data_IF_810583226089
#
_entry.id   IF_810583226089
#
_cell.length_a   1.000
_cell.length_b   1.000
_cell.length_c   1.000
_cell.angle_alpha   90.00
_cell.angle_beta   90.00
_cell.angle_gamma   90.00
#
_symmetry.space_group_name_H-M   'P 1'
#
loop_
_entity.id
_entity.type
_entity.pdbx_description
1 polymer ?
#
# COMPACT_ATOMS: atom_id res chain seq x y z
N UNK A 1 -1.62 30.87 13.84
CA UNK A 1 -1.26 29.67 13.47
C UNK A 1 -1.70 28.53 13.44
N UNK A 2 -2.60 28.53 12.98
CA UNK A 2 -3.39 26.83 13.53
C UNK A 2 -2.98 26.12 13.20
N UNK A 3 -2.21 25.23 13.50
CA UNK A 3 -1.93 23.74 12.62
C UNK A 3 -3.07 22.69 12.59
N UNK A 4 -3.39 22.56 11.31
CA UNK A 4 -4.15 21.47 11.03
C UNK A 4 -3.61 20.75 11.14
N UNK A 5 -3.95 20.00 12.67
CA UNK A 5 -3.70 18.48 12.64
C UNK A 5 -4.81 17.37 11.74
N UNK A 6 -4.18 16.77 10.58
CA UNK A 6 -4.98 15.81 9.91
C UNK A 6 -5.39 14.71 10.69
N UNK A 7 -6.11 14.93 11.29
CA UNK A 7 -6.52 13.54 11.99
C UNK A 7 -6.24 12.19 11.10
N UNK A 8 -6.12 10.73 11.76
CA UNK A 8 -6.76 9.49 10.71
C UNK A 8 -8.32 9.76 9.74
N UNK A 9 -8.13 10.16 8.74
CA UNK A 9 -9.03 9.96 8.15
C UNK A 9 -9.73 8.43 7.81
N UNK A 10 -10.85 8.35 8.72
CA UNK A 10 -11.43 6.69 8.77
C UNK A 10 -12.23 6.95 7.58
N UNK A 11 -12.52 6.03 6.77
CA UNK A 11 -13.32 6.19 5.82
C UNK A 11 -13.86 4.51 5.45
N UNK A 12 -14.60 3.88 5.29
CA UNK A 12 -15.65 2.79 5.08
C UNK A 12 -15.59 2.32 3.58
N UNK A 13 -15.24 1.48 3.23
CA UNK A 13 -14.77 1.02 1.66
C UNK A 13 -15.58 -0.30 1.80
N UNK A 14 -16.70 -0.52 1.15
CA UNK A 14 -17.31 -1.79 1.01
C UNK A 14 -17.24 -2.55 0.10
N UNK A 15 -16.65 -3.48 -0.26
CA UNK A 15 -16.18 -4.16 -1.35
C UNK A 15 -17.06 -5.64 -1.65
N UNK A 16 -17.49 -5.76 -2.64
CA UNK A 16 -18.34 -7.15 -3.18
C UNK A 16 -16.99 -8.39 -3.20
N UNK A 17 -17.44 -9.58 -3.45
CA UNK A 17 -16.36 -10.54 -3.56
C UNK A 17 -15.33 -10.21 -4.82
N UNK A 18 -15.96 -10.04 -5.72
CA UNK A 18 -14.90 -9.32 -7.43
C UNK A 18 -14.18 -8.57 -7.36
N UNK A 19 -15.11 -7.27 -6.06
CA UNK A 19 -14.26 -5.58 -6.50
C UNK A 19 -12.56 -6.86 -5.63
N UNK A 20 -12.69 -7.31 -4.36
CA UNK A 20 -11.94 -7.61 -3.15
C UNK A 20 -10.82 -8.00 -4.21
N UNK A 21 -11.60 -9.15 -4.62
CA UNK A 21 -10.49 -9.83 -5.71
C UNK A 21 -9.81 -9.04 -6.65
N UNK A 22 -10.34 -8.45 -7.09
CA UNK A 22 -9.77 -7.09 -8.36
C UNK A 22 -8.55 -6.06 -7.55
N UNK A 23 -9.06 -5.98 -6.55
CA UNK A 23 -8.07 -4.53 -6.23
C UNK A 23 -6.76 -5.47 -5.21
N UNK A 24 -7.46 -6.81 -4.92
CA UNK A 24 -5.94 -7.56 -3.91
C UNK A 24 -5.30 -8.17 -5.55
N UNK A 25 -5.53 -8.46 -6.66
CA UNK A 25 -4.85 -8.38 -7.49
C UNK A 25 -3.57 -6.82 -8.25
N UNK A 26 -4.60 -6.21 -8.21
CA UNK A 26 -4.11 -4.64 -8.58
C UNK A 26 -2.97 -4.73 -7.28
N UNK A 27 -3.04 -4.42 -6.16
CA UNK A 27 -2.44 -4.29 -5.10
C UNK A 27 -0.92 -5.54 -5.13
N UNK A 28 -1.34 -6.42 -5.17
CA UNK A 28 0.01 -7.34 -5.54
C UNK A 28 0.39 -7.54 -6.67
N UNK A 29 0.27 -6.77 -7.56
CA UNK A 29 1.07 -6.64 -8.68
C UNK A 29 1.96 -5.39 -8.78
N UNK A 30 1.19 -4.19 -7.98
CA UNK A 30 2.20 -2.95 -7.78
C UNK A 30 3.04 -3.49 -7.01
N UNK A 31 2.97 -4.18 -5.39
CA UNK A 31 3.66 -4.69 -4.45
C UNK A 31 5.35 -5.17 -5.67
N UNK A 32 4.57 -5.93 -6.40
CA UNK A 32 6.13 -6.37 -7.56
C UNK A 32 6.91 -5.93 -7.96
N UNK A 33 5.78 -4.69 -8.12
CA UNK A 33 6.79 -3.86 -9.67
C UNK A 33 7.30 -3.04 -8.43
N UNK A 34 7.70 -2.71 -7.59
CA UNK A 34 8.24 -2.14 -6.20
C UNK A 34 8.99 -2.41 -6.15
N UNK A 35 9.28 -3.67 -5.52
CA UNK A 35 10.18 -4.91 -4.98
C UNK A 35 11.25 -5.13 -5.94
N UNK A 36 10.79 -5.26 -7.35
CA UNK A 36 11.77 -4.90 -8.66
C UNK A 36 12.54 -3.48 -8.59
N UNK A 37 11.74 -2.81 -8.57
CA UNK A 37 12.03 -1.18 -8.32
C UNK A 37 13.83 -1.08 -7.70
N UNK A 38 13.21 -1.72 -6.38
CA UNK A 38 14.60 -1.72 -5.08
C UNK A 38 15.58 -2.16 -6.00
N UNK A 39 15.28 -3.69 -6.01
CA UNK A 39 16.87 -4.53 -6.36
C UNK A 39 17.54 -3.43 -7.60
N UNK A 40 17.11 -2.72 -8.07
CA UNK A 40 17.62 -1.66 -9.33
C UNK A 40 18.06 -0.52 -9.28
N UNK A 41 17.45 0.19 -7.92
CA UNK A 41 18.65 1.30 -7.34
C UNK A 41 19.07 1.51 -5.97
N UNK A 42 20.20 1.87 -6.35
CA UNK A 42 21.13 1.88 -5.35
C UNK A 42 21.40 3.26 -4.93
N UNK A 43 20.08 3.84 -4.23
CA UNK A 43 20.07 5.47 -3.88
C UNK A 43 19.34 5.13 -2.43
N UNK A 44 20.10 5.54 -1.34
CA UNK A 44 20.00 5.12 0.12
C UNK A 44 18.66 5.63 0.75
N UNK A 45 18.29 6.91 -0.12
CA UNK A 45 16.78 7.73 0.26
C UNK A 45 15.58 6.96 -0.26
N UNK A 46 15.65 6.19 -1.62
CA UNK A 46 14.92 5.64 -2.18
C UNK A 46 14.35 4.21 -1.78
N UNK A 47 15.25 3.52 -0.94
CA UNK A 47 15.05 1.98 -0.30
C UNK A 47 14.56 2.24 0.73
N UNK A 48 14.54 3.59 1.87
CA UNK A 48 13.64 4.17 2.63
C UNK A 48 12.09 4.35 2.43
N UNK A 49 12.15 4.87 1.40
CA UNK A 49 10.89 5.36 0.41
C UNK A 49 10.11 4.21 0.04
N UNK A 50 10.92 3.29 -0.44
CA UNK A 50 9.91 1.85 -0.90
C UNK A 50 9.66 1.11 0.33
N UNK A 51 10.71 1.05 1.03
CA UNK A 51 10.21 0.34 2.58
C UNK A 51 8.72 0.40 2.95
N UNK A 52 8.93 2.32 2.91
CA UNK A 52 7.17 2.61 3.76
C UNK A 52 6.02 2.35 2.64
N UNK A 53 6.32 1.84 1.37
CA UNK A 53 5.15 1.64 0.67
C UNK A 53 5.29 0.39 0.51
N UNK A 54 5.81 -0.61 0.54
CA UNK A 54 5.50 -2.25 0.54
C UNK A 54 4.99 -2.11 2.19
N UNK A 55 5.67 -1.55 3.20
CA UNK A 55 4.59 -1.53 4.50
C UNK A 55 3.22 -1.65 4.71
N UNK A 56 2.94 -0.26 3.50
CA UNK A 56 1.33 0.04 3.18
C UNK A 56 0.98 -1.06 2.75
N UNK A 57 1.37 -1.15 1.28
CA UNK A 57 1.13 -2.51 0.83
C UNK A 57 0.52 -3.52 0.98
N UNK A 58 1.53 -3.92 2.19
CA UNK A 58 1.27 -5.34 3.10
C UNK A 58 0.51 -5.36 3.36
N UNK A 59 0.27 -4.23 4.33
CA UNK A 59 -0.67 -4.16 5.44
C UNK A 59 -2.33 -4.02 4.97
N UNK A 60 -2.23 -3.04 3.10
CA UNK A 60 -3.56 -3.43 2.91
C UNK A 60 -3.96 -5.13 2.12
N UNK A 61 -3.01 -5.82 2.08
CA UNK A 61 -2.98 -6.75 1.66
C UNK A 61 -3.58 -8.00 2.54
N UNK A 62 -2.89 -7.72 3.51
CA UNK A 62 -3.37 -8.63 4.71
C UNK A 62 -4.44 -8.29 5.25
N UNK A 63 -4.86 -7.16 5.11
CA UNK A 63 -6.58 -6.59 5.51
C UNK A 63 -7.53 -6.95 4.18
N UNK A 64 -7.11 -6.82 3.45
CA UNK A 64 -8.53 -7.50 2.33
C UNK A 64 -8.26 -9.02 2.30
N UNK A 65 -7.15 -9.66 2.21
CA UNK A 65 -7.11 -11.21 2.24
C UNK A 65 -8.18 -12.08 4.05
N UNK A 66 -8.32 -11.29 4.65
CA UNK A 66 -8.98 -11.80 5.67
C UNK A 66 -10.85 -11.66 5.50
N UNK A 67 -11.10 -12.51 5.56
CA UNK A 67 -12.66 -12.54 4.98
C UNK A 67 -13.23 -11.34 6.29
#
# INVERSE_FOLDING_TARGET
>A
MEAITAGPATFTLTLTGEEREQLLNVLEQVFREKQVEVHRTDALGYKAHVEREEAILRGLIDRLRRP
#
